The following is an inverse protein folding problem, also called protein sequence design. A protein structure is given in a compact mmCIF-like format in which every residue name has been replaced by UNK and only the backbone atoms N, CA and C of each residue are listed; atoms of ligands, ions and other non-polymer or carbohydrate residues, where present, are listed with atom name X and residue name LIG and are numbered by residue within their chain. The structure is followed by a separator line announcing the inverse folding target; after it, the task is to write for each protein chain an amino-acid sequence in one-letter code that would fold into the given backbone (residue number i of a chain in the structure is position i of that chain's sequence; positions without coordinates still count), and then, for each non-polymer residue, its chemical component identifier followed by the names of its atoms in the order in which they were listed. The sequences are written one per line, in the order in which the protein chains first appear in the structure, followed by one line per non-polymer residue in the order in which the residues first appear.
data_IF_453475788739
#
_entry.id   IF_453475788739
#
_cell.length_a   1.000
_cell.length_b   1.000
_cell.length_c   1.000
_cell.angle_alpha   90.00
_cell.angle_beta   90.00
_cell.angle_gamma   90.00
#
_symmetry.space_group_name_H-M   'P 1'
#
loop_
_entity.id
_entity.type
_entity.pdbx_description
1 polymer ?
#
# COMPACT_ATOMS: atom_id res chain seq x y z
N UNK A 1 6.85 -13.27 -5.70
CA UNK A 1 5.19 -13.01 -5.78
C UNK A 1 4.90 -11.94 -5.21
N UNK A 2 4.19 -11.55 -5.88
CA UNK A 2 3.17 -10.19 -4.52
C UNK A 2 2.36 -11.08 -4.11
N UNK A 3 1.67 -10.23 -2.46
CA UNK A 3 0.97 -10.88 -1.66
C UNK A 3 -0.21 -10.70 -2.08
N UNK A 4 -1.34 -11.29 -2.04
CA UNK A 4 -2.57 -11.33 -2.42
C UNK A 4 -3.73 -10.99 -1.41
N UNK A 5 -3.82 -10.01 -1.24
CA UNK A 5 -4.87 -9.23 -0.19
C UNK A 5 -6.24 -9.77 -0.02
N UNK A 6 -6.57 -10.47 0.73
CA UNK A 6 -8.07 -11.09 0.80
C UNK A 6 -8.79 -11.29 1.89
N UNK A 7 -9.93 -10.88 1.88
CA UNK A 7 -10.73 -11.31 3.40
C UNK A 7 -11.51 -12.31 3.04
N UNK A 8 -12.07 -12.83 4.00
CA UNK A 8 -12.35 -13.77 3.99
C UNK A 8 -14.03 -13.51 4.71
N UNK A 9 -14.99 -14.13 4.22
CA UNK A 9 -16.18 -14.09 4.83
C UNK A 9 -16.12 -15.53 5.10
N UNK A 10 -17.34 -15.17 6.83
CA UNK A 10 -17.72 -16.54 7.21
C UNK A 10 -19.15 -17.20 5.96
N UNK A 11 -19.19 -18.55 6.36
CA UNK A 11 -19.78 -19.06 5.32
C UNK A 11 -21.61 -19.08 6.32
N UNK A 12 -22.17 -19.14 5.46
CA UNK A 12 -23.85 -18.69 6.04
C UNK A 12 -24.59 -19.18 7.46
N UNK A 13 -24.68 -18.18 8.38
CA UNK A 13 -25.69 -18.50 9.23
C UNK A 13 -27.06 -18.75 9.57
N UNK A 14 -27.44 -19.32 10.46
CA UNK A 14 -28.76 -19.40 10.52
C UNK A 14 -28.53 -18.83 12.33
N UNK A 15 -29.26 -17.65 12.55
CA UNK A 15 -29.75 -17.07 13.65
C UNK A 15 -30.93 -17.54 14.03
N UNK A 16 -30.81 -18.05 15.28
CA UNK A 16 -32.46 -18.00 15.79
C UNK A 16 -32.56 -17.25 17.05
N UNK A 17 -33.75 -16.28 17.53
CA UNK A 17 -34.17 -15.67 18.48
C UNK A 17 -34.68 -16.31 19.44
N UNK A 18 -34.28 -15.36 21.08
CA UNK A 18 -34.16 -15.86 22.13
C UNK A 18 -35.01 -17.03 22.01
N UNK A 19 -36.71 -16.58 21.71
CA UNK A 19 -37.32 -17.10 22.25
C UNK A 19 -38.05 -18.61 21.08
N UNK A 20 -37.11 -18.47 20.21
CA UNK A 20 -37.19 -19.61 18.97
C UNK A 20 -38.24 -19.69 17.65
N UNK A 21 -38.97 -18.41 17.91
CA UNK A 21 -39.58 -18.54 17.04
C UNK A 21 -39.08 -17.68 15.83
N UNK A 22 -38.33 -16.63 16.01
CA UNK A 22 -37.44 -16.26 14.56
C UNK A 22 -35.71 -16.55 14.47
N UNK A 23 -35.85 -17.16 13.12
CA UNK A 23 -34.89 -17.62 12.28
C UNK A 23 -34.72 -16.41 11.46
N UNK A 24 -33.25 -16.58 11.48
CA UNK A 24 -32.57 -15.40 10.05
C UNK A 24 -31.60 -16.34 9.68
N UNK A 25 -31.11 -16.59 8.63
CA UNK A 25 -30.19 -17.08 7.71
C UNK A 25 -29.55 -15.80 6.54
N UNK A 26 -27.96 -16.13 7.29
CA UNK A 26 -27.10 -15.15 6.23
C UNK A 26 -26.12 -15.91 5.16
N UNK A 27 -26.15 -15.34 4.28
CA UNK A 27 -25.34 -16.19 3.36
C UNK A 27 -25.01 -14.83 2.23
N UNK A 28 -23.51 -14.95 2.21
CA UNK A 28 -22.62 -13.70 1.15
C UNK A 28 -22.79 -14.63 -0.56
N UNK A 29 -22.68 -13.50 -1.25
CA UNK A 29 -23.10 -13.60 -2.10
C UNK A 29 -21.23 -13.84 -2.90
N UNK A 30 -21.13 -15.04 -3.59
CA UNK A 30 -19.54 -15.77 -3.87
C UNK A 30 -19.02 -14.37 -4.90
N UNK A 31 -19.84 -14.15 -5.53
CA UNK A 31 -19.67 -12.98 -7.11
C UNK A 31 -18.97 -11.94 -6.27
N UNK A 32 -19.87 -11.12 -5.43
CA UNK A 32 -19.51 -10.13 -4.70
C UNK A 32 -18.53 -10.50 -3.97
N UNK A 33 -18.01 -11.24 -2.94
CA UNK A 33 -16.80 -11.58 -2.25
C UNK A 33 -15.23 -11.35 -3.25
N UNK A 34 -15.70 -11.99 -4.21
CA UNK A 34 -14.71 -11.92 -5.45
C UNK A 34 -14.33 -10.78 -5.98
N UNK A 35 -15.32 -10.03 -6.00
CA UNK A 35 -15.26 -8.72 -6.46
C UNK A 35 -14.71 -7.53 -5.57
N UNK A 36 -14.83 -7.61 -4.56
CA UNK A 36 -14.31 -6.95 -3.23
C UNK A 36 -12.90 -7.28 -3.08
N UNK A 37 -12.42 -9.09 -2.68
CA UNK A 37 -11.27 -8.90 -3.12
C UNK A 37 -10.13 -8.71 -4.31
N UNK A 38 -11.18 -8.84 -5.26
CA UNK A 38 -10.25 -8.38 -6.58
C UNK A 38 -9.80 -6.97 -6.35
N UNK A 39 -11.23 -5.80 -5.95
CA UNK A 39 -10.73 -4.27 -5.84
C UNK A 39 -9.49 -4.23 -4.54
N UNK A 40 -9.27 -4.87 -3.78
CA UNK A 40 -8.66 -4.85 -2.51
C UNK A 40 -7.09 -4.94 -3.02
N UNK A 41 -6.74 -6.31 -4.20
CA UNK A 41 -6.07 -5.88 -4.26
C UNK A 41 -5.32 -5.12 -5.80
N UNK A 42 -6.28 -4.16 -6.16
CA UNK A 42 -6.21 -3.40 -7.55
C UNK A 42 -5.76 -2.02 -6.56
N UNK A 43 -6.53 -1.58 -5.15
CA UNK A 43 -6.19 -0.76 -4.70
C UNK A 43 -4.89 -1.00 -3.83
N UNK A 44 -4.11 -2.09 -3.26
CA UNK A 44 -2.93 -2.32 -2.94
C UNK A 44 -2.14 -2.15 -4.44
N UNK A 45 -2.26 -2.57 -4.63
CA UNK A 45 -1.26 -1.86 -6.59
C UNK A 45 -0.84 -0.51 -6.86
N UNK A 46 -2.32 -0.09 -6.63
CA UNK A 46 -2.35 1.60 -6.66
C UNK A 46 -1.78 2.21 -5.63
N UNK A 47 -1.98 2.12 -4.26
CA UNK A 47 -1.28 2.32 -3.43
C UNK A 47 0.48 2.58 -3.12
N UNK A 48 0.81 1.43 -3.36
CA UNK A 48 2.36 0.51 -3.60
C UNK A 48 3.13 1.47 -5.02
N UNK A 49 2.20 1.60 -6.22
CA UNK A 49 2.84 2.24 -6.79
C UNK A 49 2.79 4.25 -6.61
N UNK A 50 1.90 4.62 -5.95
CA UNK A 50 2.54 5.52 -5.83
C UNK A 50 3.10 5.86 -4.30
N UNK A 51 3.20 4.94 -3.60
CA UNK A 51 4.71 5.30 -2.63
C UNK A 51 5.78 5.03 -3.40
N UNK A 52 5.96 4.14 -4.18
CA UNK A 52 6.79 4.21 -4.79
C UNK A 52 7.55 5.12 -5.88
N UNK A 53 6.36 6.30 -6.35
CA UNK A 53 6.66 7.37 -7.07
C UNK A 53 6.88 9.00 -6.32
N UNK A 54 6.54 8.54 -5.59
CA UNK A 54 6.77 9.71 -4.46
C UNK A 54 8.26 10.02 -3.33
N UNK A 55 8.39 8.17 -3.05
CA UNK A 55 9.56 7.63 -2.36
C UNK A 55 10.53 8.22 -3.68
N UNK A 56 10.92 7.93 -4.59
CA UNK A 56 11.70 8.24 -5.50
C UNK A 56 12.65 9.55 -5.68
N UNK A 57 11.23 10.63 -5.44
CA UNK A 57 11.73 12.17 -5.33
C UNK A 57 12.75 12.15 -4.16
N UNK A 58 12.41 11.58 -3.06
CA UNK A 58 13.29 11.75 -1.58
C UNK A 58 14.30 11.06 -1.61
N UNK A 59 14.85 10.00 -1.91
CA UNK A 59 15.69 9.55 -2.02
C UNK A 59 17.19 10.10 -2.62
N UNK A 60 18.84 9.99 -1.52
CA UNK A 60 19.33 10.63 -2.55
C UNK A 60 19.98 10.22 -4.09
N UNK A 61 20.06 10.69 -4.34
CA UNK A 61 20.60 10.86 -6.46
C UNK A 61 21.74 11.04 -6.45
N UNK A 62 22.49 10.09 -6.24
CA UNK A 62 24.27 10.09 -6.71
C UNK A 62 24.49 9.61 -7.81
N UNK A 63 24.10 8.73 -8.03
CA UNK A 63 23.93 7.63 -9.68
C UNK A 63 22.38 7.51 -10.12
N UNK A 64 21.40 7.59 -9.00
CA UNK A 64 20.14 7.22 -9.50
C UNK A 64 19.82 5.80 -9.02
N UNK A 65 21.24 5.01 -8.88
CA UNK A 65 20.57 3.79 -8.37
C UNK A 65 20.00 3.55 -7.24
N UNK A 66 19.56 4.14 -6.02
CA UNK A 66 18.33 3.70 -5.41
C UNK A 66 17.18 4.34 -5.52
N UNK A 67 16.98 5.34 -6.89
CA UNK A 67 15.62 5.22 -7.39
C UNK A 67 15.39 4.17 -8.14
N UNK A 68 16.37 3.64 -9.26
CA UNK A 68 16.21 2.46 -9.93
C UNK A 68 16.02 0.98 -9.21
N UNK A 69 16.52 0.89 -8.27
CA UNK A 69 16.13 0.22 -6.81
C UNK A 69 15.63 -0.55 -6.46
N UNK A 70 14.10 1.02 -6.15
CA UNK A 70 13.03 0.85 -5.41
C UNK A 70 12.33 0.45 -6.68
N UNK A 71 12.42 0.50 -7.92
CA UNK A 71 11.52 0.61 -8.85
C UNK A 71 11.34 -1.15 -9.25
N UNK A 72 12.72 -1.29 -9.34
CA UNK A 72 12.99 -2.91 -9.54
C UNK A 72 13.11 -3.92 -8.18
N UNK A 73 13.24 -3.54 -7.09
CA UNK A 73 12.87 -4.28 -6.11
C UNK A 73 11.85 -4.61 -5.79
N UNK A 74 10.52 -3.61 -5.95
CA UNK A 74 9.85 -3.22 -5.24
C UNK A 74 8.56 -4.45 -5.79
N UNK A 75 7.21 -5.03 -5.49
CA UNK A 75 7.04 -5.55 -6.45
C UNK A 75 5.41 -5.12 -6.12
N UNK A 76 4.53 -4.18 -6.78
CA UNK A 76 3.65 -3.40 -6.62
C UNK A 76 2.16 -4.67 -6.03
N UNK A 77 1.17 -4.44 -5.77
CA UNK A 77 0.81 -5.45 -4.55
C UNK A 77 0.93 -6.22 -3.41
N UNK A 78 2.73 -6.29 -3.08
CA UNK A 78 3.22 -6.99 -2.44
C UNK A 78 3.10 -6.06 -0.57
N UNK A 79 2.24 -5.03 -1.04
CA UNK A 79 2.43 -3.84 0.56
C UNK A 79 4.02 -3.27 1.18
N UNK A 80 4.96 -3.75 0.27
CA UNK A 80 6.27 -3.90 0.69
C UNK A 80 7.17 -3.17 -0.62
N UNK A 81 7.76 -1.93 0.02
CA UNK A 81 8.81 -1.00 -1.10
C UNK A 81 10.36 -0.83 -0.48
N UNK A 82 10.81 -1.90 -1.23
CA UNK A 82 12.45 -2.07 -0.85
C UNK A 82 13.16 -1.01 -1.88
N UNK A 83 14.61 -0.75 -1.13
CA UNK A 83 15.72 0.08 -1.69
C UNK A 83 16.74 -1.02 -1.07
N UNK A 84 17.13 -1.62 -2.41
CA UNK A 84 18.14 -2.71 -2.62
C UNK A 84 19.16 -2.50 -2.97
N UNK A 85 19.87 -1.68 -2.45
CA UNK A 85 21.35 -1.48 -2.20
C UNK A 85 21.68 -1.07 -0.67
N UNK A 86 23.15 -1.34 -1.04
CA UNK A 86 24.00 -2.04 0.16
C UNK A 86 24.18 -0.71 0.95
N UNK A 87 24.35 0.38 0.48
CA UNK A 87 24.37 1.76 1.21
C UNK A 87 23.31 2.97 1.76
N UNK A 88 22.08 2.09 1.20
CA UNK A 88 20.92 2.46 1.45
C UNK A 88 20.38 3.22 2.85
N UNK A 89 20.57 1.91 3.44
CA UNK A 89 20.47 2.50 5.23
C UNK A 89 21.28 3.84 5.49
N UNK A 90 22.65 3.30 5.16
CA UNK A 90 23.77 4.34 5.83
C UNK A 90 23.10 6.21 5.41
N UNK A 91 22.62 5.98 3.95
CA UNK A 91 22.64 7.35 2.79
C UNK A 91 20.64 8.23 3.45
N UNK A 92 20.04 6.64 4.55
CA UNK A 92 18.83 7.22 4.71
C UNK A 92 18.83 7.81 6.24
N UNK A 93 19.84 7.32 6.85
CA UNK A 93 19.75 7.97 8.38
C UNK A 93 20.91 8.15 8.81
N UNK A 94 22.44 8.14 8.22
CA UNK A 94 23.31 8.68 8.45
C UNK A 94 23.54 10.36 9.42
N UNK A 95 23.85 10.32 10.38
CA UNK A 95 23.73 11.75 10.59
C UNK A 95 24.99 12.57 10.12
N UNK A 96 25.96 12.21 9.79
CA UNK A 96 27.22 12.88 8.73
C UNK A 96 26.70 13.36 7.52
N UNK A 97 25.48 12.85 7.06
CA UNK A 97 25.40 13.00 5.88
C UNK A 97 24.16 14.45 6.32
N UNK A 98 24.66 15.65 6.17
CA UNK A 98 24.05 17.16 6.89
C UNK A 98 23.63 17.45 5.09
N UNK A 99 23.93 17.29 3.90
CA UNK A 99 23.68 17.90 2.48
C UNK A 99 22.09 17.22 2.16
N UNK A 100 21.29 18.49 1.84
CA UNK A 100 20.59 17.90 1.26
C UNK A 100 20.22 18.78 -0.68
N UNK A 101 19.53 18.10 -1.27
CA UNK A 101 19.91 18.41 -2.64
C UNK A 101 17.79 18.81 -2.50
N UNK A 102 17.20 20.35 -2.59
CA UNK A 102 15.76 19.77 -2.68
C UNK A 102 15.13 19.15 -1.81
N UNK A 103 14.30 17.99 -2.59
CA UNK A 103 13.49 16.79 -1.19
C UNK A 103 14.41 15.78 -1.27
N UNK A 104 16.18 15.46 -2.10
CA UNK A 104 16.38 14.05 -2.09
C UNK A 104 17.51 14.47 -0.83
N UNK A 105 17.87 13.56 -0.09
CA UNK A 105 18.62 13.53 1.42
C UNK A 105 18.45 11.91 1.97
N UNK A 106 18.81 12.18 3.82
CA UNK A 106 18.14 11.61 4.36
C UNK A 106 16.98 11.32 4.99
N UNK A 107 16.34 10.49 5.57
CA UNK A 107 15.21 9.97 6.14
C UNK A 107 13.93 10.11 4.82
N UNK A 108 14.30 9.71 3.61
CA UNK A 108 13.75 9.83 2.75
C UNK A 108 12.27 9.41 2.62
N UNK A 109 11.97 7.92 3.67
CA UNK A 109 10.56 7.34 3.34
C UNK A 109 9.76 8.67 4.71
N UNK A 110 10.15 8.80 5.78
CA UNK A 110 9.61 9.28 6.95
C UNK A 110 9.55 10.98 6.05
N UNK A 111 10.14 11.61 5.33
CA UNK A 111 9.74 13.11 4.73
C UNK A 111 8.38 13.23 4.03
N UNK A 112 8.87 11.96 3.05
CA UNK A 112 7.69 11.67 1.97
C UNK A 112 6.49 11.34 2.74
N UNK A 113 6.24 10.58 3.51
CA UNK A 113 5.21 10.23 4.31
C UNK A 113 4.40 11.86 4.98
N UNK A 114 5.39 12.58 5.90
CA UNK A 114 5.09 13.68 6.28
C UNK A 114 4.29 15.08 5.38
N UNK A 115 4.88 14.45 3.99
CA UNK A 115 4.80 15.64 3.10
C UNK A 115 2.82 15.23 2.02
N UNK A 116 3.31 13.97 1.84
CA UNK A 116 2.68 13.45 1.18
C UNK A 116 1.13 12.22 1.56
N UNK A 117 1.28 11.98 2.58
CA UNK A 117 0.70 11.56 3.35
C UNK A 117 -0.77 11.57 3.04
N UNK A 118 -1.47 12.78 3.26
CA UNK A 118 -2.79 13.04 2.89
C UNK A 118 -2.64 13.03 1.26
N UNK A 119 -1.78 13.64 0.61
CA UNK A 119 -2.35 13.26 -1.01
C UNK A 119 -2.15 12.21 -1.30
N UNK A 120 -1.32 11.60 -1.03
CA UNK A 120 -2.13 9.80 -1.53
C UNK A 120 -3.45 9.12 -0.58
N UNK A 121 -3.48 9.51 0.19
CA UNK A 121 -4.89 9.21 0.98
C UNK A 121 -5.86 9.30 0.23
N UNK A 122 -5.81 10.65 -0.05
CA UNK A 122 -7.25 11.08 -0.94
C UNK A 122 -7.20 10.41 -2.56
N UNK A 123 -5.91 9.88 -3.09
CA UNK A 123 -5.86 9.69 -4.44
C UNK A 123 -6.38 8.47 -4.22
N UNK A 124 -5.93 6.98 -3.27
CA UNK A 124 -6.68 5.88 -3.04
C UNK A 124 -7.83 5.75 -2.89
N UNK A 125 -8.65 6.46 -1.85
CA UNK A 125 -10.34 6.86 -1.29
C UNK A 125 -10.51 7.47 -3.03
N UNK A 126 -10.85 8.11 -3.55
CA UNK A 126 -11.00 8.24 -5.20
C UNK A 126 -11.05 7.19 -5.80
N UNK A 127 -9.59 6.40 -5.69
CA UNK A 127 -9.76 5.06 -6.72
C UNK A 127 -10.23 3.66 -6.19
N UNK A 128 -10.52 3.75 -4.81
CA UNK A 128 -11.32 2.89 -4.04
C UNK A 128 -13.09 3.38 -4.55
N UNK A 129 -13.29 4.49 -4.13
CA UNK A 129 -15.02 4.75 -4.86
C UNK A 129 -15.22 4.29 -6.13
N UNK A 130 -14.23 4.93 -7.12
CA UNK A 130 -13.90 4.64 -8.85
C UNK A 130 -14.40 2.87 -8.70
N UNK A 131 -13.64 2.14 -8.21
CA UNK A 131 -13.65 0.78 -8.55
C UNK A 131 -15.11 -0.09 -7.37
N UNK A 132 -15.38 0.82 -6.65
CA UNK A 132 -16.95 0.41 -5.69
C UNK A 132 -17.86 1.26 -6.00
N UNK A 133 -17.87 2.14 -6.77
CA UNK A 133 -19.15 2.85 -7.52
C UNK A 133 -20.08 2.69 -8.25
#
# INVERSE_FOLDING_TARGET
MARVLRVEFPQGRIYVSKDGKGKAYIEYNKSYVNKFNNNLNKIQVFLDNKVIMHLQEYVSKKSGTQEKSIRISSVAGSGKVHINVPYAEYQAYSKRIKKRVGKRGTYPFERMKAEKKDTILKQVKAYSRRLNG
#
